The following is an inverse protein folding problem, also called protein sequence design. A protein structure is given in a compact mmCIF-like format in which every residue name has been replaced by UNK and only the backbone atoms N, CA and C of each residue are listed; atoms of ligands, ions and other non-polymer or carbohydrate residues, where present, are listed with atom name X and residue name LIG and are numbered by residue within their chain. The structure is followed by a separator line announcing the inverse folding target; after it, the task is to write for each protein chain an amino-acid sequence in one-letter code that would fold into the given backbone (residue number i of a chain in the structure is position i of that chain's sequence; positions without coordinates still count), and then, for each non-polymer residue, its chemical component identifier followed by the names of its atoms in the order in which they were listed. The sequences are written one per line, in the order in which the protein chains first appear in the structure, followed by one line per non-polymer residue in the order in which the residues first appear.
data_IF_699094571170
#
_entry.id   IF_699094571170
#
_cell.length_a   1.000
_cell.length_b   1.000
_cell.length_c   1.000
_cell.angle_alpha   90.00
_cell.angle_beta   90.00
_cell.angle_gamma   90.00
#
_symmetry.space_group_name_H-M   'P 1'
#
loop_
_entity.id
_entity.type
_entity.pdbx_description
1 polymer ?
#
# COMPACT_ATOMS: atom_id res chain seq x y z
N UNK A 1 -2.56 -10.98 -22.72
CA UNK A 1 -1.97 -10.27 -21.57
C UNK A 1 -1.68 -10.54 -20.30
N UNK A 2 -0.43 -10.56 -19.30
CA UNK A 2 -0.59 -10.22 -18.09
C UNK A 2 -1.60 -9.62 -17.78
N UNK A 3 -2.10 -9.74 -16.65
CA UNK A 3 -2.75 -8.81 -15.49
C UNK A 3 -1.64 -8.57 -14.76
N UNK A 4 -1.48 -6.89 -14.65
CA UNK A 4 -0.35 -6.65 -13.92
C UNK A 4 -1.10 -5.85 -12.28
N UNK A 5 -0.79 -6.28 -11.07
CA UNK A 5 -1.66 -5.37 -10.17
C UNK A 5 -0.58 -5.00 -9.42
N UNK A 6 -0.47 -3.80 -8.77
CA UNK A 6 0.24 -2.82 -8.01
C UNK A 6 -0.56 -2.97 -6.42
N UNK A 7 -0.36 -3.66 -5.55
CA UNK A 7 -0.45 -3.83 -4.24
C UNK A 7 0.34 -3.27 -3.25
N UNK A 8 -0.51 -2.03 -2.67
CA UNK A 8 0.17 -0.79 -1.53
C UNK A 8 -0.43 -1.53 0.01
N UNK A 9 0.52 -2.21 0.72
CA UNK A 9 0.44 -2.65 1.98
C UNK A 9 1.14 -1.85 2.93
N UNK A 10 -0.26 -0.98 3.81
CA UNK A 10 0.29 -0.19 5.00
C UNK A 10 1.72 -1.31 5.97
N UNK A 11 2.46 -0.44 6.17
CA UNK A 11 3.33 -1.11 7.06
C UNK A 11 2.97 -0.91 8.46
N UNK A 12 1.94 -0.69 9.04
CA UNK A 12 1.15 -0.64 10.22
C UNK A 12 0.48 -2.21 10.50
N UNK A 13 2.01 -3.13 10.93
CA UNK A 13 1.79 -4.71 11.59
C UNK A 13 1.28 -5.24 10.43
N UNK A 14 1.05 -6.98 10.77
CA UNK A 14 1.02 -7.82 10.03
C UNK A 14 -0.27 -8.27 9.61
N UNK A 15 -1.59 -7.21 10.18
CA UNK A 15 -3.23 -6.98 10.00
C UNK A 15 -3.38 -6.86 8.67
N UNK A 16 -3.01 -5.82 8.33
CA UNK A 16 -2.67 -5.81 6.46
C UNK A 16 -2.13 -6.50 5.38
N UNK A 17 -0.69 -6.93 6.06
CA UNK A 17 -1.00 -7.81 5.47
C UNK A 17 -1.26 -9.40 5.05
N UNK A 18 -2.07 -9.90 5.98
CA UNK A 18 -2.84 -10.82 6.35
C UNK A 18 -4.28 -10.61 5.73
N UNK A 19 -4.72 -9.29 5.60
CA UNK A 19 -6.21 -9.31 4.71
C UNK A 19 -6.17 -9.21 3.43
N UNK A 20 -5.01 -8.27 2.96
CA UNK A 20 -4.02 -8.48 1.54
C UNK A 20 -4.37 -9.39 0.88
N UNK A 21 -2.88 -10.36 1.76
CA UNK A 21 -2.61 -11.07 1.04
C UNK A 21 -3.57 -12.45 0.84
N UNK A 22 -4.60 -12.91 1.89
CA UNK A 22 -5.93 -13.41 1.29
C UNK A 22 -6.46 -13.30 -0.01
N UNK A 23 -6.94 -12.10 -0.15
CA UNK A 23 -7.27 -11.46 -1.38
C UNK A 23 -6.19 -11.54 -2.60
N UNK A 24 -5.18 -11.42 -2.34
CA UNK A 24 -4.18 -11.48 -3.95
C UNK A 24 -3.57 -12.78 -3.99
N UNK A 25 -3.50 -13.99 -3.13
CA UNK A 25 -3.88 -15.44 -3.15
C UNK A 25 -5.37 -15.78 -3.64
N UNK A 26 -6.50 -15.70 -3.06
CA UNK A 26 -7.43 -15.80 -4.09
C UNK A 26 -7.87 -15.16 -5.52
N UNK A 27 -6.96 -14.22 -5.75
CA UNK A 27 -7.09 -13.51 -6.59
C UNK A 27 -6.57 -14.48 -7.82
N UNK A 28 -4.98 -14.76 -7.58
CA UNK A 28 -3.97 -15.26 -8.54
C UNK A 28 -4.50 -17.00 -8.42
N UNK A 29 -5.37 -17.87 -7.97
CA UNK A 29 -6.19 -19.07 -8.28
C UNK A 29 -7.03 -18.36 -9.37
N UNK A 30 -7.83 -17.24 -9.48
CA UNK A 30 -8.90 -17.23 -10.39
C UNK A 30 -8.23 -16.44 -11.73
N UNK A 31 -7.22 -16.33 -11.87
CA UNK A 31 -6.41 -15.35 -12.72
C UNK A 31 -5.34 -15.99 -12.84
N UNK A 32 -4.46 -16.54 -13.44
CA UNK A 32 -3.80 -17.74 -13.25
C UNK A 32 -2.33 -16.63 -14.18
N UNK A 33 -2.50 -16.11 -15.01
CA UNK A 33 -1.48 -15.02 -15.91
C UNK A 33 -1.15 -13.42 -15.02
N UNK A 34 -1.81 -13.84 -13.52
CA UNK A 34 -1.77 -12.04 -12.68
C UNK A 34 -0.15 -12.34 -12.42
N UNK A 35 0.32 -11.25 -12.73
CA UNK A 35 1.49 -10.44 -12.16
C UNK A 35 1.42 -9.42 -10.39
N UNK A 36 2.22 -9.57 -10.15
CA UNK A 36 2.10 -9.12 -8.94
C UNK A 36 3.37 -7.94 -8.53
N UNK A 37 3.11 -7.05 -8.43
CA UNK A 37 4.18 -5.59 -7.85
C UNK A 37 3.47 -5.48 -6.60
N UNK A 38 4.16 -5.40 -5.31
CA UNK A 38 3.70 -5.21 -3.79
C UNK A 38 4.93 -3.71 -3.90
N UNK A 39 4.33 -3.43 -2.74
CA UNK A 39 5.03 -1.93 -2.32
C UNK A 39 4.31 -2.27 -0.66
N UNK A 40 5.60 -2.49 0.42
CA UNK A 40 5.61 -2.20 1.79
C UNK A 40 7.10 -2.08 2.52
N UNK A 41 6.37 -1.74 3.42
CA UNK A 41 8.04 -1.21 4.30
C UNK A 41 8.07 -2.36 5.52
N UNK A 42 7.44 -3.81 5.17
CA UNK A 42 7.03 -4.76 6.30
C UNK A 42 8.30 -5.58 5.76
N UNK A 43 9.21 -6.41 6.97
CA UNK A 43 10.07 -7.58 6.42
C UNK A 43 9.81 -8.30 5.29
N UNK A 44 10.98 -8.07 4.09
CA UNK A 44 10.29 -9.32 2.99
C UNK A 44 10.24 -10.33 3.31
N UNK A 45 10.67 -11.30 3.82
CA UNK A 45 10.63 -12.42 4.55
C UNK A 45 9.09 -12.63 5.36
N UNK A 46 8.13 -12.02 5.78
CA UNK A 46 6.99 -11.59 6.20
C UNK A 46 5.87 -11.55 4.80
N UNK A 47 6.14 -10.70 3.88
CA UNK A 47 5.71 -10.37 3.31
C UNK A 47 5.73 -11.76 1.66
N UNK A 48 6.86 -12.24 1.63
CA UNK A 48 6.79 -13.81 1.11
C UNK A 48 6.40 -14.95 1.40
N UNK A 49 6.12 -14.60 2.98
CA UNK A 49 5.55 -15.80 3.45
C UNK A 49 3.87 -15.91 3.48
N UNK A 50 3.37 -14.72 3.21
CA UNK A 50 2.44 -14.62 3.08
C UNK A 50 1.30 -14.44 2.16
N UNK A 51 2.32 -14.28 0.66
CA UNK A 51 1.96 -14.01 -0.40
C UNK A 51 2.45 -15.01 -1.30
N UNK A 52 1.40 -15.89 -1.89
CA UNK A 52 2.04 -17.14 -2.69
C UNK A 52 2.85 -16.77 -3.94
N UNK A 53 3.80 -17.79 -4.27
CA UNK A 53 3.88 -17.43 -5.77
C UNK A 53 4.72 -16.25 -5.99
N UNK A 54 5.36 -16.18 -7.36
CA UNK A 54 6.76 -14.92 -7.37
C UNK A 54 5.71 -13.49 -7.42
N UNK A 55 6.43 -12.47 -7.17
CA UNK A 55 6.03 -11.13 -7.19
C UNK A 55 7.29 -10.14 -6.61
N UNK A 56 6.95 -8.97 -7.43
CA UNK A 56 7.86 -8.06 -7.44
C UNK A 56 7.59 -7.10 -6.07
N UNK A 57 9.19 -6.77 -5.25
CA UNK A 57 9.29 -5.96 -3.99
C UNK A 57 9.34 -4.91 -4.04
N UNK A 58 8.69 -3.55 -3.51
CA UNK A 58 8.96 -2.45 -3.39
C UNK A 58 9.41 -2.36 -2.22
N UNK A 59 10.21 -2.47 -1.64
CA UNK A 59 10.61 -1.89 0.19
C UNK A 59 10.67 -0.95 0.70
N UNK A 60 9.51 -0.33 0.55
CA UNK A 60 9.60 1.19 0.82
C UNK A 60 7.74 1.32 1.36
N UNK A 61 7.81 2.30 2.08
CA UNK A 61 6.20 2.64 2.97
C UNK A 61 5.20 3.33 1.73
N UNK A 62 4.19 3.12 1.60
CA UNK A 62 3.13 3.48 1.09
C UNK A 62 2.48 5.02 1.95
N UNK A 63 2.54 4.67 2.92
CA UNK A 63 2.00 5.86 4.06
C UNK A 63 2.74 5.79 5.29
N UNK A 64 2.18 6.91 5.80
CA UNK A 64 2.95 7.52 7.32
C UNK A 64 2.35 6.55 8.60
N UNK A 65 1.09 6.18 8.56
CA UNK A 65 -0.01 5.36 9.39
C UNK A 65 0.39 5.91 11.35
N UNK A 66 0.67 5.59 11.99
CA UNK A 66 1.09 5.70 13.09
C UNK A 66 2.49 5.45 13.92
N UNK A 67 3.01 6.88 13.69
CA UNK A 67 4.00 6.34 15.37
C UNK A 67 3.61 5.79 16.47
N UNK A 68 4.42 4.57 16.65
CA UNK A 68 3.89 4.21 17.69
C UNK A 68 4.92 3.84 19.16
N UNK A 69 5.10 3.53 20.42
CA UNK A 69 5.99 3.50 21.08
C UNK A 69 5.38 1.72 21.53
N UNK A 70 4.39 1.26 21.29
CA UNK A 70 4.45 0.17 21.90
C UNK A 70 3.16 -0.39 20.84
N UNK A 71 2.85 -1.54 20.93
CA UNK A 71 1.74 -2.27 19.91
C UNK A 71 0.33 -1.40 20.70
N UNK A 72 0.20 -1.02 21.39
CA UNK A 72 -0.66 -0.11 21.80
C UNK A 72 -1.11 1.58 22.43
N UNK A 73 0.44 2.15 22.11
CA UNK A 73 0.55 2.77 22.62
C UNK A 73 1.06 3.81 21.41
N UNK A 74 0.23 4.94 20.89
CA UNK A 74 0.18 5.87 19.98
C UNK A 74 0.84 7.41 20.17
N UNK A 75 2.05 7.58 19.64
CA UNK A 75 3.01 8.62 19.41
C UNK A 75 2.13 10.09 19.23
N UNK A 76 1.00 10.48 19.99
CA UNK A 76 0.33 11.83 18.79
C UNK A 76 0.97 12.84 18.34
N UNK A 77 2.08 13.29 19.03
CA UNK A 77 2.23 14.46 18.50
C UNK A 77 4.07 14.12 17.13
N UNK A 78 4.36 12.81 17.29
CA UNK A 78 5.47 12.20 16.30
C UNK A 78 4.22 12.06 15.06
N UNK A 79 3.27 11.53 15.35
CA UNK A 79 2.47 11.12 14.35
C UNK A 79 2.00 12.08 13.73
N UNK A 80 1.50 13.05 14.29
CA UNK A 80 1.24 14.63 13.45
C UNK A 80 2.00 15.46 13.06
N UNK A 81 3.54 15.61 13.48
CA UNK A 81 4.48 15.91 12.78
C UNK A 81 4.77 14.82 11.25
N UNK A 82 4.85 13.85 11.13
CA UNK A 82 4.69 12.97 10.28
C UNK A 82 4.35 13.37 9.23
N UNK A 83 2.74 13.13 9.49
CA UNK A 83 1.50 13.76 8.72
C UNK A 83 2.11 14.60 7.90
N UNK A 84 2.57 15.92 8.60
CA UNK A 84 2.49 17.16 8.17
C UNK A 84 3.87 17.16 7.55
N UNK A 85 5.12 16.65 7.73
CA UNK A 85 5.93 16.76 6.56
C UNK A 85 5.93 15.61 5.57
N UNK A 86 5.00 14.75 5.50
CA UNK A 86 4.31 13.80 4.48
C UNK A 86 3.93 15.00 3.49
N UNK A 87 2.71 15.84 3.61
CA UNK A 87 1.80 16.51 3.14
C UNK A 87 2.60 17.79 2.33
N UNK A 88 3.45 18.16 3.19
CA UNK A 88 4.36 19.74 2.64
C UNK A 88 4.52 19.16 0.95
N UNK A 89 5.02 18.57 0.94
CA UNK A 89 5.19 18.22 -1.08
C UNK A 89 4.53 17.29 -1.33
N UNK A 90 2.89 17.59 -0.92
CA UNK A 90 2.02 16.43 -1.51
C UNK A 90 1.80 16.76 -2.76
N UNK A 91 1.91 16.90 -3.83
CA UNK A 91 1.54 17.07 -5.36
C UNK A 91 2.86 16.38 -5.56
N UNK A 92 3.68 16.98 -5.44
CA UNK A 92 4.96 16.20 -6.32
C UNK A 92 5.06 14.44 -5.92
N UNK A 93 4.37 14.03 -4.21
CA UNK A 93 4.59 12.77 -4.24
C UNK A 93 3.35 12.28 -5.01
N UNK A 94 2.68 12.28 -5.09
CA UNK A 94 1.75 11.79 -5.75
C UNK A 94 1.95 11.92 -7.26
N UNK A 95 2.85 12.75 -7.89
CA UNK A 95 3.28 13.05 -9.08
C UNK A 95 4.16 11.83 -9.38
N UNK A 96 5.20 11.74 -8.46
CA UNK A 96 6.26 10.56 -8.81
C UNK A 96 5.89 9.19 -8.42
N UNK A 97 4.31 8.83 -7.39
CA UNK A 97 3.97 7.48 -7.99
C UNK A 97 2.99 7.26 -9.03
N UNK A 98 2.18 8.42 -9.22
CA UNK A 98 1.76 7.71 -10.60
C UNK A 98 2.88 7.38 -11.52
N UNK A 99 4.14 8.67 -11.51
CA UNK A 99 4.92 8.02 -12.68
C UNK A 99 5.36 6.50 -12.65
N UNK A 100 5.28 6.08 -11.77
CA UNK A 100 6.15 4.69 -11.10
C UNK A 100 4.81 3.63 -11.56
N UNK A 101 3.80 4.36 -11.39
CA UNK A 101 2.57 3.30 -11.76
C UNK A 101 2.32 3.27 -13.54
N UNK A 102 2.58 4.95 -13.84
CA UNK A 102 2.87 4.85 -15.46
C UNK A 102 4.30 3.68 -16.06
N UNK A 103 5.13 3.74 -15.35
CA UNK A 103 6.35 3.25 -15.64
C UNK A 103 6.10 1.23 -15.54
N UNK A 104 5.63 0.98 -14.42
CA UNK A 104 5.53 -0.17 -14.28
C UNK A 104 4.19 -0.72 -15.45
N UNK A 105 3.07 -0.12 -15.93
CA UNK A 105 2.37 -0.56 -17.02
C UNK A 105 1.26 -1.17 -15.97
N UNK A 106 0.75 -0.91 -15.07
CA UNK A 106 0.11 -1.70 -14.24
C UNK A 106 -1.14 -1.62 -14.67
N UNK A 107 -2.17 -2.56 -14.66
CA UNK A 107 -3.71 -2.48 -15.04
C UNK A 107 -4.65 -2.15 -13.52
N UNK A 108 -3.84 -2.26 -12.63
CA UNK A 108 -4.94 -1.87 -11.54
C UNK A 108 -4.34 -1.66 -10.26
N UNK A 109 -4.57 -0.89 -9.51
CA UNK A 109 -3.97 -0.66 -7.86
C UNK A 109 -5.00 -1.67 -7.04
N UNK A 110 -4.60 -2.02 -5.62
CA UNK A 110 -5.00 -2.10 -4.96
C UNK A 110 -4.44 -1.60 -3.70
N UNK A 111 -5.24 -0.70 -3.02
CA UNK A 111 -4.44 0.10 -1.43
C UNK A 111 -4.79 -0.38 -0.21
N UNK A 112 -4.28 -0.96 0.39
CA UNK A 112 -4.53 -1.30 1.44
C UNK A 112 -4.05 -0.20 2.88
N UNK A 113 -4.65 0.73 2.86
CA UNK A 113 -4.22 1.85 3.70
C UNK A 113 -3.60 3.41 3.12
N UNK A 114 -2.57 3.00 1.87
CA UNK A 114 -2.25 4.37 2.04
C UNK A 114 -3.13 5.13 0.98
N UNK A 115 -3.59 6.00 1.21
CA UNK A 115 -4.44 7.24 0.27
C UNK A 115 -3.43 7.80 -0.83
N UNK A 116 -1.98 7.72 -0.48
CA UNK A 116 -0.86 8.51 -1.42
C UNK A 116 -1.20 7.81 -2.60
N UNK A 117 -1.32 6.24 -2.48
CA UNK A 117 -1.41 5.36 -3.83
C UNK A 117 -2.81 5.61 -4.46
N UNK A 118 -3.90 6.01 -3.59
CA UNK A 118 -5.62 5.94 -4.37
C UNK A 118 -4.71 7.53 -5.06
N UNK A 119 -4.67 8.19 -4.58
CA UNK A 119 -4.25 10.01 -5.55
C UNK A 119 -3.24 9.97 -6.43
N UNK A 120 -2.14 8.77 -6.41
CA UNK A 120 -1.50 8.40 -7.50
C UNK A 120 -2.09 7.61 -8.71
N UNK A 121 -2.96 6.60 -8.69
CA UNK A 121 -3.75 5.42 -9.40
C UNK A 121 -4.74 6.72 -10.22
N UNK A 122 -5.65 7.86 -9.52
CA UNK A 122 -6.12 8.39 -9.96
C UNK A 122 -5.97 9.48 -11.46
N UNK A 123 -4.46 9.88 -10.56
CA UNK A 123 -3.59 10.66 -11.20
C UNK A 123 -3.15 10.43 -13.04
N UNK A 124 -3.08 8.81 -12.49
CA UNK A 124 -2.38 7.93 -13.72
C UNK A 124 -3.49 7.40 -14.72
N UNK A 125 -4.91 7.61 -14.05
CA UNK A 125 -5.90 7.34 -15.07
C UNK A 125 -5.90 5.84 -14.42
N UNK A 126 -5.55 5.05 -13.59
CA UNK A 126 -5.06 3.44 -13.23
C UNK A 126 -6.48 3.17 -12.42
N UNK A 127 -7.32 1.95 -12.89
CA UNK A 127 -8.58 1.56 -11.75
C UNK A 127 -8.05 1.06 -10.29
N UNK A 128 -8.01 1.73 -9.27
CA UNK A 128 -7.77 2.11 -8.04
C UNK A 128 -9.12 1.64 -6.87
N UNK A 129 -8.97 0.46 -6.42
CA UNK A 129 -9.68 0.19 -5.26
C UNK A 129 -8.96 0.00 -3.64
N UNK A 130 -9.78 0.98 -2.91
CA UNK A 130 -9.05 0.46 -1.38
C UNK A 130 -9.78 -0.35 -0.86
N UNK A 131 -8.75 -1.17 0.09
CA UNK A 131 -9.14 -1.76 0.91
C UNK A 131 -8.77 -1.61 2.31
N UNK A 132 -9.34 -1.16 3.21
CA UNK A 132 -9.07 -1.44 4.78
C UNK A 132 -10.19 -2.16 5.88
N UNK A 133 -9.48 -2.60 6.45
CA UNK A 133 -10.23 -2.58 7.70
C UNK A 133 -10.72 -1.49 9.24
N UNK A 134 -9.87 -0.40 9.01
CA UNK A 134 -10.13 0.51 9.71
C UNK A 134 -10.80 2.04 8.93
N UNK A 135 -10.86 3.09 9.31
CA UNK A 135 -10.86 4.58 8.53
C UNK A 135 -9.60 5.31 8.97
N UNK A 136 -9.07 6.46 8.38
CA UNK A 136 -8.44 7.68 9.04
C UNK A 136 -9.26 8.32 9.48
N UNK A 137 -10.06 8.54 9.65
CA UNK A 137 -10.71 9.62 10.68
C UNK A 137 -10.80 9.51 11.92
N UNK A 138 -10.98 7.74 12.30
CA UNK A 138 -10.50 7.64 14.09
C UNK A 138 -9.31 8.08 14.52
N UNK A 139 -7.98 8.46 13.47
CA UNK A 139 -6.84 8.94 13.81
C UNK A 139 -6.67 10.19 14.51
N UNK A 140 -8.08 10.67 14.20
CA UNK A 140 -8.13 11.94 15.50
C UNK A 140 -9.31 11.97 16.66
N UNK A 141 -9.52 10.93 16.88
CA UNK A 141 -10.36 10.77 17.83
C UNK A 141 -9.41 10.10 19.72
#
# INVERSE_FOLDING_TARGET
MPHRIYAAISGHGLGHLAQTAAVLNALRNRVPDLELVVQSALPEADVRRHIDGAFALIAESADVGLVMASALDVLVEPTLAAYRAFHDNWPERVRIEAERLDALGVDAVLADVPYLTCAAGARAGVPTLALCSLNWADIFQ
#
